data_IF_573425247482
#
_entry.id   IF_573425247482
#
_cell.length_a   1.000
_cell.length_b   1.000
_cell.length_c   1.000
_cell.angle_alpha   90.00
_cell.angle_beta   90.00
_cell.angle_gamma   90.00
#
_symmetry.space_group_name_H-M   'P 1'
#
loop_
_entity.id
_entity.type
_entity.pdbx_description
1 polymer ?
#
# COMPACT_ATOMS: atom_id res chain seq x y z
N UNK A 1 34.83 -70.17 -25.93
CA UNK A 1 35.10 -68.50 -25.97
C UNK A 1 33.53 -67.41 -26.72
N UNK A 2 33.33 -67.05 -25.22
CA UNK A 2 31.98 -66.52 -25.37
C UNK A 2 32.37 -65.26 -25.48
N UNK A 3 32.27 -64.60 -26.49
CA UNK A 3 32.55 -62.63 -26.80
C UNK A 3 31.57 -62.04 -25.61
N UNK A 4 32.28 -61.61 -25.03
CA UNK A 4 31.11 -60.50 -24.25
C UNK A 4 30.99 -58.83 -24.84
N UNK A 5 29.57 -58.60 -25.45
CA UNK A 5 29.91 -56.84 -25.85
C UNK A 5 29.04 -56.22 -24.91
N UNK A 6 30.20 -55.19 -24.28
CA UNK A 6 29.51 -54.27 -23.46
C UNK A 6 28.97 -52.91 -24.41
N UNK A 7 28.09 -52.20 -24.10
CA UNK A 7 27.17 -51.01 -24.79
C UNK A 7 27.93 -50.00 -23.92
N UNK A 8 28.57 -49.26 -24.39
CA UNK A 8 29.15 -48.00 -24.16
C UNK A 8 28.00 -46.91 -23.89
N UNK A 9 27.67 -47.03 -22.68
CA UNK A 9 26.53 -45.52 -22.83
C UNK A 9 27.16 -44.39 -22.61
N UNK A 10 27.39 -43.27 -23.87
CA UNK A 10 27.59 -42.45 -23.74
C UNK A 10 26.75 -41.20 -22.77
N UNK A 11 26.75 -40.92 -21.88
CA UNK A 11 26.14 -39.70 -20.70
C UNK A 11 26.47 -38.13 -21.26
N UNK A 12 25.53 -38.33 -22.23
CA UNK A 12 25.52 -36.47 -22.63
C UNK A 12 25.62 -35.55 -21.37
N UNK A 13 26.40 -35.32 -20.85
CA UNK A 13 26.48 -34.14 -19.99
C UNK A 13 25.62 -32.56 -20.55
N UNK A 14 24.77 -32.01 -20.96
CA UNK A 14 24.44 -30.90 -21.40
C UNK A 14 24.78 -29.86 -20.23
N UNK A 15 26.04 -29.19 -20.30
CA UNK A 15 25.80 -27.64 -19.55
C UNK A 15 24.70 -26.88 -19.87
N UNK A 16 24.12 -26.49 -18.69
CA UNK A 16 23.59 -25.66 -19.41
C UNK A 16 24.23 -24.39 -18.55
N UNK A 17 24.82 -23.54 -19.76
CA UNK A 17 25.44 -22.52 -19.12
C UNK A 17 24.12 -21.34 -19.35
N UNK A 18 23.80 -21.11 -17.51
CA UNK A 18 22.91 -20.44 -16.80
C UNK A 18 23.65 -19.11 -17.27
N UNK A 19 23.82 -18.08 -18.13
CA UNK A 19 24.25 -16.67 -18.40
C UNK A 19 23.19 -16.19 -16.80
N UNK A 20 24.23 -16.23 -15.20
CA UNK A 20 23.83 -15.22 -14.64
C UNK A 20 24.20 -14.03 -15.08
N UNK A 21 22.92 -13.43 -15.39
CA UNK A 21 23.45 -11.29 -15.29
C UNK A 21 23.86 -11.23 -13.69
N UNK A 22 24.91 -10.61 -14.02
CA UNK A 22 25.28 -9.95 -12.57
C UNK A 22 24.29 -9.28 -11.94
N UNK A 23 23.57 -9.70 -10.85
CA UNK A 23 22.95 -8.62 -10.53
C UNK A 23 23.29 -7.65 -9.84
N UNK A 24 22.50 -6.58 -10.70
CA UNK A 24 22.89 -5.25 -10.29
C UNK A 24 22.21 -4.78 -8.88
N UNK A 25 23.78 -4.37 -8.15
CA UNK A 25 23.45 -3.89 -6.50
C UNK A 25 23.13 -2.72 -6.91
N UNK A 26 21.72 -2.70 -7.08
CA UNK A 26 20.67 -1.27 -6.89
C UNK A 26 20.56 -1.31 -5.34
N UNK A 27 20.52 -0.02 -4.43
CA UNK A 27 19.98 0.72 -3.41
C UNK A 27 18.57 0.65 -2.82
N UNK A 28 17.63 -0.06 -3.34
CA UNK A 28 16.40 -0.38 -3.36
C UNK A 28 16.10 -1.32 -2.52
N UNK A 29 15.60 -0.64 -1.48
CA UNK A 29 14.67 -1.93 -0.45
C UNK A 29 13.64 -2.67 -1.19
N UNK A 30 13.45 -3.91 -0.84
CA UNK A 30 11.93 -4.63 -1.22
C UNK A 30 11.40 -5.12 0.42
N UNK A 31 10.22 -5.37 0.11
CA UNK A 31 9.00 -5.48 1.00
C UNK A 31 8.17 -6.93 0.18
N UNK A 32 8.01 -8.03 0.95
CA UNK A 32 6.97 -8.77 0.77
C UNK A 32 5.55 -8.13 0.25
N UNK A 33 4.98 -8.48 -0.63
CA UNK A 33 3.78 -8.18 -0.73
C UNK A 33 2.91 -8.78 0.02
N UNK A 34 2.69 -9.07 0.90
CA UNK A 34 1.77 -9.76 1.94
C UNK A 34 1.85 -11.31 1.72
N UNK A 35 1.40 -12.19 1.21
CA UNK A 35 1.50 -13.46 1.41
C UNK A 35 1.10 -14.28 -0.55
N UNK A 36 1.51 -12.98 -1.11
CA UNK A 36 1.54 -13.41 -2.55
C UNK A 36 2.77 -13.69 -2.89
N UNK A 37 3.77 -14.69 -2.31
CA UNK A 37 5.61 -14.83 -2.81
C UNK A 37 6.14 -13.45 -3.01
N UNK A 38 5.29 -12.55 -3.98
CA UNK A 38 6.12 -11.52 -4.42
C UNK A 38 7.00 -10.68 -3.58
N UNK A 39 8.25 -10.02 -4.00
CA UNK A 39 9.04 -8.95 -3.51
C UNK A 39 8.86 -7.60 -4.65
N UNK A 40 8.28 -6.71 -3.81
CA UNK A 40 8.24 -5.29 -4.74
C UNK A 40 8.91 -4.14 -4.00
N UNK A 41 9.56 -3.48 -4.92
CA UNK A 41 10.42 -2.08 -4.25
C UNK A 41 9.55 -1.66 -3.66
N UNK A 42 10.34 -0.49 -2.64
CA UNK A 42 9.32 0.45 -1.50
C UNK A 42 8.66 2.10 -2.21
N UNK A 43 9.53 1.93 -3.03
CA UNK A 43 8.61 3.03 -4.26
C UNK A 43 8.53 2.40 -5.68
N UNK A 44 7.23 2.61 -5.95
CA UNK A 44 6.52 2.00 -7.37
C UNK A 44 5.85 3.26 -8.28
N UNK A 45 5.54 2.98 -9.57
CA UNK A 45 5.33 3.32 -10.46
C UNK A 45 3.68 3.54 -10.56
N UNK A 46 2.86 4.73 -10.51
CA UNK A 46 1.95 5.44 -11.20
C UNK A 46 1.60 5.52 -12.73
N UNK A 47 1.14 4.84 -13.18
CA UNK A 47 0.72 5.20 -15.14
C UNK A 47 0.41 5.96 -15.35
N UNK A 48 -0.03 7.27 -14.59
CA UNK A 48 -0.74 8.38 -15.23
C UNK A 48 0.14 9.36 -16.37
N UNK A 49 1.09 9.04 -16.02
CA UNK A 49 2.59 9.95 -16.57
C UNK A 49 2.64 9.68 -18.48
N UNK A 50 2.26 8.27 -18.72
CA UNK A 50 2.60 7.49 -19.51
C UNK A 50 1.55 8.24 -20.61
N UNK A 51 0.35 8.54 -20.53
CA UNK A 51 -0.49 9.07 -21.68
C UNK A 51 0.03 10.61 -22.35
N UNK A 52 1.04 11.16 -21.31
CA UNK A 52 1.49 12.34 -21.14
C UNK A 52 3.09 12.81 -22.69
N UNK A 53 3.10 11.87 -22.54
CA UNK A 53 4.73 11.07 -23.15
C UNK A 53 4.67 10.48 -24.13
N UNK A 54 5.50 10.22 -25.53
CA UNK A 54 5.52 9.28 -26.08
C UNK A 54 6.64 8.02 -26.20
N UNK A 55 6.55 7.27 -26.78
CA UNK A 55 6.86 5.59 -26.30
C UNK A 55 8.11 5.60 -26.25
N UNK A 56 8.97 6.84 -26.87
CA UNK A 56 10.70 6.52 -26.63
C UNK A 56 11.37 7.26 -25.23
N UNK A 57 10.57 8.62 -24.93
CA UNK A 57 10.53 8.82 -23.80
C UNK A 57 9.52 7.95 -22.24
N UNK A 58 8.90 7.27 -22.66
CA UNK A 58 7.94 5.98 -22.08
C UNK A 58 9.25 4.79 -21.94
N UNK A 59 9.79 4.13 -22.95
CA UNK A 59 10.84 3.73 -23.05
C UNK A 59 12.17 4.05 -22.08
N UNK A 60 12.39 5.02 -22.27
CA UNK A 60 13.79 5.87 -21.30
C UNK A 60 13.54 5.95 -19.93
N UNK A 61 11.85 6.39 -19.48
CA UNK A 61 11.87 6.47 -18.11
C UNK A 61 11.73 4.83 -17.39
N UNK A 62 11.02 3.78 -18.41
CA UNK A 62 11.04 2.55 -17.05
C UNK A 62 12.24 1.78 -17.47
N UNK A 63 13.09 2.14 -18.52
CA UNK A 63 14.69 1.75 -18.29
C UNK A 63 15.12 2.28 -17.14
N UNK A 64 14.94 3.85 -16.77
CA UNK A 64 15.61 3.92 -15.80
C UNK A 64 14.70 3.43 -14.33
N UNK A 65 14.02 3.31 -14.10
CA UNK A 65 13.26 2.78 -13.18
C UNK A 65 13.22 1.58 -12.74
N UNK A 66 13.50 0.44 -13.80
CA UNK A 66 13.95 -1.07 -13.75
C UNK A 66 15.47 -0.83 -13.25
N UNK A 67 15.79 -0.32 -14.45
CA UNK A 67 17.81 0.03 -13.73
C UNK A 67 18.28 0.50 -12.55
N UNK A 68 17.04 1.18 -11.91
CA UNK A 68 16.98 1.36 -10.56
C UNK A 68 16.63 0.71 -9.40
N UNK A 69 16.15 -0.68 -9.95
CA UNK A 69 15.50 -1.15 -8.78
C UNK A 69 13.76 -1.65 -8.51
N UNK A 70 13.26 -0.17 -9.07
CA UNK A 70 11.58 -0.19 -9.18
C UNK A 70 11.20 -1.49 -10.22
N UNK A 71 10.54 -2.49 -9.53
CA UNK A 71 10.14 -3.55 -9.85
C UNK A 71 8.25 -3.55 -10.14
N UNK A 72 7.92 -2.61 -9.56
CA UNK A 72 6.42 -2.46 -9.57
C UNK A 72 5.72 -1.14 -10.31
N UNK A 73 4.61 -1.77 -11.05
CA UNK A 73 3.20 -0.61 -11.57
C UNK A 73 2.15 -0.68 -11.07
N UNK A 74 1.60 0.09 -11.02
CA UNK A 74 0.17 0.63 -10.72
C UNK A 74 -0.85 1.16 -12.01
N UNK A 75 -0.87 -0.18 -12.81
CA UNK A 75 -2.10 0.21 -14.38
C UNK A 75 -3.29 0.66 -13.93
N UNK A 76 -3.89 1.88 -13.64
CA UNK A 76 -5.08 1.96 -12.94
C UNK A 76 -6.06 2.84 -14.25
N UNK A 77 -5.18 3.14 -15.12
CA UNK A 77 -5.55 3.91 -16.50
C UNK A 77 -6.14 2.84 -17.38
N UNK A 78 -7.35 2.87 -18.07
CA UNK A 78 -7.94 2.01 -19.44
C UNK A 78 -7.05 2.74 -20.84
N UNK A 79 -6.17 4.26 -20.50
CA UNK A 79 -5.84 4.57 -21.98
C UNK A 79 -5.47 3.89 -22.62
N UNK A 80 -5.45 3.58 -23.88
CA UNK A 80 -4.74 2.80 -24.87
C UNK A 80 -3.37 3.25 -24.98
N UNK A 81 -3.37 4.57 -25.16
CA UNK A 81 -1.78 5.23 -25.63
C UNK A 81 -1.19 4.96 -24.10
N UNK A 82 -1.64 5.22 -22.90
CA UNK A 82 -0.96 4.58 -21.93
C UNK A 82 -0.24 3.14 -21.36
N UNK A 83 -1.76 2.44 -21.86
CA UNK A 83 -1.54 0.69 -22.26
C UNK A 83 -0.17 0.37 -23.06
N UNK A 84 -0.12 0.70 -24.52
CA UNK A 84 0.67 0.44 -25.57
C UNK A 84 2.06 1.08 -24.98
N UNK A 85 2.17 2.50 -24.30
CA UNK A 85 3.57 3.21 -24.38
C UNK A 85 4.25 2.04 -23.21
N UNK A 86 3.70 1.92 -22.00
CA UNK A 86 4.01 0.52 -20.95
C UNK A 86 4.52 -0.42 -21.75
N UNK A 87 3.30 -1.14 -22.77
CA UNK A 87 4.18 -2.39 -23.33
C UNK A 87 5.15 -2.34 -24.50
N UNK A 88 5.36 -1.23 -25.17
CA UNK A 88 6.73 -0.61 -25.48
C UNK A 88 7.40 -0.90 -24.35
N UNK A 89 7.86 0.23 -23.86
CA UNK A 89 8.97 0.36 -22.87
C UNK A 89 9.39 -1.24 -22.29
N UNK A 90 8.39 -2.06 -22.16
CA UNK A 90 8.90 -3.08 -21.41
C UNK A 90 9.34 -4.08 -22.34
N UNK A 91 9.39 -4.15 -23.80
CA UNK A 91 9.31 -4.99 -24.32
C UNK A 91 10.70 -5.47 -24.08
N UNK A 92 10.80 -7.17 -23.99
CA UNK A 92 12.42 -7.65 -23.56
C UNK A 92 12.64 -7.91 -22.27
N UNK A 93 12.07 -7.21 -21.10
CA UNK A 93 12.13 -7.09 -19.30
C UNK A 93 10.94 -7.21 -18.96
N UNK A 94 9.66 -7.61 -19.98
CA UNK A 94 8.52 -8.14 -19.05
C UNK A 94 8.81 -8.38 -17.78
N UNK A 95 9.08 -9.27 -17.69
CA UNK A 95 9.31 -10.25 -16.54
C UNK A 95 10.65 -9.75 -15.37
N UNK A 96 11.00 -8.19 -15.65
CA UNK A 96 11.13 -7.68 -14.41
C UNK A 96 10.37 -6.84 -13.81
N UNK A 97 9.07 -6.69 -14.70
CA UNK A 97 7.96 -5.74 -13.73
C UNK A 97 6.82 -6.81 -13.12
N UNK A 98 6.44 -6.25 -12.09
CA UNK A 98 5.09 -6.91 -11.50
C UNK A 98 4.27 -5.69 -11.57
N UNK A 99 3.23 -6.29 -12.90
CA UNK A 99 1.54 -4.90 -12.70
C UNK A 99 0.56 -5.65 -12.23
N UNK A 100 0.44 -4.29 -11.59
CA UNK A 100 -0.89 -4.29 -10.71
C UNK A 100 -1.85 -3.31 -11.68
N UNK A 101 -2.77 -4.37 -12.70
CA UNK A 101 -3.35 -3.75 -13.21
C UNK A 101 -5.53 -4.23 -13.01
N UNK A 102 -6.18 -2.85 -13.19
CA UNK A 102 -7.65 -2.72 -12.73
C UNK A 102 -8.49 -3.44 -13.82
N UNK A 103 -9.40 -4.23 -12.78
CA UNK A 103 -10.61 -5.02 -13.57
C UNK A 103 -11.40 -3.97 -13.42
N UNK A 104 -12.37 -3.96 -14.54
CA UNK A 104 -13.78 -3.28 -14.63
C UNK A 104 -12.51 -2.17 -14.83
N UNK A 105 -12.18 -1.64 -15.10
CA UNK A 105 -11.73 -0.25 -16.07
C UNK A 105 -11.53 -0.06 -17.08
N UNK A 106 -12.27 0.49 -17.82
CA UNK A 106 -12.26 0.57 -19.57
C UNK A 106 -12.18 1.98 -19.99
N UNK A 107 -11.93 2.27 -20.91
CA UNK A 107 -11.85 3.48 -22.07
C UNK A 107 -12.87 3.36 -22.85
N UNK A 108 -14.21 4.45 -22.36
CA UNK A 108 -15.06 4.56 -23.54
C UNK A 108 -15.34 6.26 -23.72
N UNK A 109 -15.95 6.73 -24.62
CA UNK A 109 -16.10 8.45 -24.55
C UNK A 109 -14.72 9.27 -24.57
N UNK A 110 -13.35 8.76 -24.57
CA UNK A 110 -12.39 9.44 -24.50
C UNK A 110 -12.32 9.68 -23.24
N UNK A 111 -12.49 8.52 -22.22
CA UNK A 111 -12.08 9.22 -20.82
C UNK A 111 -12.13 7.39 -20.49
N UNK A 112 -11.27 7.39 -18.89
CA UNK A 112 -11.48 5.82 -18.40
C UNK A 112 -13.10 5.96 -17.53
N UNK A 113 -13.62 4.80 -17.54
CA UNK A 113 -14.55 4.52 -16.67
C UNK A 113 -14.43 3.19 -15.67
N UNK A 114 -15.15 3.56 -15.00
CA UNK A 114 -15.62 2.42 -14.17
C UNK A 114 -16.50 1.05 -14.40
N UNK A 115 -16.68 0.31 -14.91
CA UNK A 115 -17.86 -0.92 -15.23
C UNK A 115 -17.93 -2.05 -14.48
N UNK A 116 -18.73 -2.63 -13.98
CA UNK A 116 -18.90 -4.07 -13.58
C UNK A 116 -19.85 -4.92 -14.97
N UNK A 117 -19.93 -4.28 -16.19
CA UNK A 117 -20.75 -5.18 -16.93
C UNK A 117 -19.25 -6.40 -17.13
N UNK A 118 -19.99 -7.52 -17.39
CA UNK A 118 -19.01 -8.33 -17.52
C UNK A 118 -18.53 -8.27 -18.59
N UNK A 119 -19.19 -8.43 -19.77
CA UNK A 119 -18.77 -8.30 -21.36
C UNK A 119 -17.63 -6.98 -21.59
N UNK A 120 -17.92 -5.83 -21.03
CA UNK A 120 -16.89 -4.69 -21.18
C UNK A 120 -16.52 -4.86 -20.15
N UNK A 121 -16.11 -5.27 -18.82
CA UNK A 121 -14.74 -5.98 -18.47
C UNK A 121 -13.65 -6.46 -18.75
N UNK A 122 -14.46 -7.84 -19.50
CA UNK A 122 -13.38 -8.69 -20.39
C UNK A 122 -12.51 -7.69 -22.21
N UNK A 123 -13.60 -7.15 -22.23
CA UNK A 123 -12.96 -6.25 -23.52
C UNK A 123 -11.76 -5.54 -22.76
N UNK A 124 -11.94 -4.66 -21.76
CA UNK A 124 -10.98 -4.50 -21.04
C UNK A 124 -9.90 -4.39 -20.91
N UNK A 125 -9.84 -5.60 -19.90
CA UNK A 125 -9.06 -6.54 -19.49
C UNK A 125 -8.05 -7.31 -21.08
N UNK A 126 -8.75 -7.96 -22.03
CA UNK A 126 -7.99 -7.82 -23.17
C UNK A 126 -7.14 -6.86 -23.93
N UNK A 127 -7.93 -5.66 -23.72
CA UNK A 127 -7.04 -4.74 -24.33
C UNK A 127 -6.00 -4.37 -24.06
N UNK A 128 -5.45 -4.97 -22.49
CA UNK A 128 -4.75 -4.27 -21.66
C UNK A 128 -4.20 -5.12 -21.86
N UNK A 129 -4.23 -6.55 -21.74
CA UNK A 129 -3.34 -7.72 -22.25
C UNK A 129 -2.54 -7.65 -23.46
N UNK A 130 -3.39 -7.20 -24.31
CA UNK A 130 -2.95 -6.86 -25.80
C UNK A 130 -1.82 -5.79 -25.90
N UNK A 131 -2.14 -4.70 -25.50
CA UNK A 131 -1.38 -3.30 -25.32
C UNK A 131 -0.04 -3.37 -24.88
N UNK A 132 -0.17 -4.31 -23.89
CA UNK A 132 1.42 -4.89 -22.90
C UNK A 132 1.80 -5.89 -23.87
N UNK A 133 1.77 -6.32 -24.26
CA UNK A 133 2.15 -7.53 -25.50
C UNK A 133 2.87 -8.78 -24.08
N UNK A 134 1.32 -9.35 -22.94
CA UNK A 134 1.41 -10.08 -22.44
C UNK A 134 0.50 -11.09 -22.24
N UNK A 135 0.25 -12.35 -21.83
CA UNK A 135 -0.92 -13.36 -21.50
C UNK A 135 -1.24 -12.97 -20.14
N UNK A 136 -0.52 -12.78 -19.16
CA UNK A 136 -0.95 -12.38 -18.07
C UNK A 136 -0.24 -11.23 -17.28
N UNK A 137 -0.93 -10.36 -16.12
CA UNK A 137 -0.49 -9.92 -15.11
C UNK A 137 -0.64 -10.45 -13.61
N UNK A 138 0.23 -9.72 -12.74
CA UNK A 138 0.62 -10.31 -11.60
C UNK A 138 -0.53 -9.85 -10.34
N UNK A 139 -1.12 -8.56 -10.31
CA UNK A 139 -2.08 -8.71 -9.55
C UNK A 139 -3.17 -8.04 -10.17
N UNK A 140 -4.13 -8.49 -10.46
CA UNK A 140 -5.76 -7.77 -10.82
C UNK A 140 -6.48 -7.37 -9.83
N UNK A 141 -6.48 -6.30 -10.15
CA UNK A 141 -7.32 -5.02 -9.24
C UNK A 141 -8.76 -4.87 -9.37
N UNK A 142 -9.53 -5.51 -8.39
CA UNK A 142 -10.65 -4.95 -8.94
C UNK A 142 -10.62 -3.17 -8.52
N UNK A 143 -11.41 -2.33 -9.78
CA UNK A 143 -11.22 -1.03 -9.69
C UNK A 143 -12.18 -0.67 -9.05
N UNK A 144 -11.76 0.27 -8.07
CA UNK A 144 -12.58 1.28 -6.87
C UNK A 144 -14.26 0.38 -6.58
N UNK A 145 -13.88 0.17 -4.83
CA UNK A 145 -14.92 0.24 -4.79
C UNK A 145 -15.21 0.96 -3.09
N UNK A 146 -15.96 1.51 -3.35
CA UNK A 146 -15.86 3.02 -2.34
C UNK A 146 -16.96 2.77 -1.35
N UNK A 147 -18.13 2.35 -1.61
CA UNK A 147 -19.23 2.15 -0.71
C UNK A 147 -19.76 0.51 -0.44
N UNK A 148 -19.90 0.37 1.05
CA UNK A 148 -20.51 -0.72 1.09
C UNK A 148 -21.56 -1.70 0.38
N UNK A 149 -22.16 -0.72 -0.21
CA UNK A 149 -23.44 -1.18 -1.39
C UNK A 149 -22.35 -1.61 -2.31
N UNK A 150 -22.01 -0.78 -2.86
CA UNK A 150 -20.96 -1.36 -4.04
C UNK A 150 -20.32 -2.78 -3.23
N UNK A 151 -19.87 -2.96 -2.68
CA UNK A 151 -19.04 -4.12 -2.07
C UNK A 151 -20.19 -5.03 -1.73
N UNK A 152 -21.27 -5.07 -0.96
CA UNK A 152 -22.05 -6.18 -1.42
C UNK A 152 -22.76 -7.05 -2.70
N UNK A 153 -22.75 -5.89 -3.79
CA UNK A 153 -23.30 -5.64 -5.02
C UNK A 153 -22.13 -6.81 -5.66
N UNK A 154 -20.72 -6.55 -5.37
CA UNK A 154 -19.78 -7.61 -5.33
C UNK A 154 -19.67 -8.91 -4.90
N UNK A 155 -20.17 -9.26 -3.93
CA UNK A 155 -20.01 -10.48 -3.46
C UNK A 155 -21.18 -11.02 -4.35
N UNK A 156 -21.20 -12.45 -4.83
CA UNK A 156 -22.03 -13.11 -5.28
C UNK A 156 -22.76 -12.49 -7.45
N UNK A 157 -21.92 -11.75 -7.50
CA UNK A 157 -22.22 -10.75 -8.45
C UNK A 157 -21.34 -12.05 -10.17
N UNK A 158 -22.08 -11.86 -11.44
CA UNK A 158 -21.39 -12.35 -12.27
C UNK A 158 -19.16 -11.59 -12.59
N UNK A 159 -19.21 -10.57 -12.06
CA UNK A 159 -18.52 -9.72 -12.16
C UNK A 159 -17.21 -10.04 -11.43
N UNK A 160 -17.66 -10.76 -9.70
CA UNK A 160 -16.55 -11.50 -9.19
C UNK A 160 -16.38 -12.96 -9.63
N UNK A 161 -17.25 -13.44 -10.30
CA UNK A 161 -17.23 -15.11 -10.34
C UNK A 161 -16.10 -14.81 -11.91
N UNK A 162 -16.12 -13.80 -13.04
CA UNK A 162 -15.81 -13.11 -14.21
C UNK A 162 -13.91 -13.19 -13.27
N UNK A 163 -14.14 -12.65 -12.12
CA UNK A 163 -12.17 -12.22 -11.67
C UNK A 163 -11.79 -13.20 -11.33
N UNK A 164 -12.47 -14.47 -10.59
CA UNK A 164 -12.27 -15.59 -10.01
C UNK A 164 -11.80 -16.28 -11.35
N UNK A 165 -12.43 -16.76 -12.22
CA UNK A 165 -11.93 -17.21 -13.36
C UNK A 165 -10.81 -16.89 -14.21
N UNK A 166 -10.51 -15.10 -14.14
CA UNK A 166 -8.96 -15.17 -14.95
C UNK A 166 -7.94 -15.71 -13.56
N UNK A 167 -8.45 -15.89 -12.35
CA UNK A 167 -7.23 -16.21 -11.47
C UNK A 167 -7.21 -17.40 -11.88
N UNK A 168 -7.82 -18.52 -12.13
CA UNK A 168 -8.30 -19.83 -12.10
C UNK A 168 -7.30 -20.17 -13.57
N UNK A 169 -7.64 -19.24 -15.04
CA UNK A 169 -6.74 -19.28 -15.81
C UNK A 169 -5.45 -19.11 -15.65
N UNK A 170 -4.86 -18.71 -14.90
CA UNK A 170 -3.73 -17.85 -14.56
C UNK A 170 -3.31 -16.68 -16.00
N UNK A 171 -4.38 -15.80 -15.99
CA UNK A 171 -4.39 -14.50 -16.39
C UNK A 171 -4.07 -13.56 -15.69
N UNK A 172 -4.66 -13.72 -14.21
CA UNK A 172 -3.89 -12.74 -12.94
C UNK A 172 -3.24 -13.54 -11.88
N UNK A 173 -2.67 -13.76 -11.10
CA UNK A 173 -2.39 -14.59 -10.04
C UNK A 173 -2.34 -14.06 -8.88
N UNK A 174 -3.00 -12.55 -8.66
CA UNK A 174 -3.15 -12.50 -6.99
C UNK A 174 -4.60 -11.26 -7.58
N UNK A 175 -5.24 -11.39 -6.43
CA UNK A 175 -6.76 -10.50 -6.45
C UNK A 175 -6.50 -9.74 -5.45
N UNK A 176 -6.72 -8.44 -5.91
CA UNK A 176 -6.76 -7.16 -4.94
C UNK A 176 -8.27 -6.42 -5.46
N UNK A 177 -8.06 -5.49 -4.29
CA UNK A 177 -9.25 -4.63 -4.30
C UNK A 177 -9.08 -2.73 -4.03
N UNK A 178 -8.89 -1.74 -5.23
CA UNK A 178 -8.89 -0.81 -4.57
C UNK A 178 -9.70 0.38 -3.91
N UNK A 179 -9.51 0.65 -2.86
CA UNK A 179 -10.66 1.56 -1.94
C UNK A 179 -9.85 2.83 -1.78
N UNK A 180 -10.64 4.06 -1.77
CA UNK A 180 -10.25 5.53 -0.75
C UNK A 180 -10.85 5.32 0.65
N UNK A 181 -12.24 4.45 0.74
CA UNK A 181 -12.92 4.38 1.76
C UNK A 181 -12.01 3.26 2.73
N UNK A 182 -12.01 3.71 4.08
CA UNK A 182 -11.75 2.73 5.14
C UNK A 182 -12.29 1.47 5.75
N UNK A 183 -13.34 1.96 6.09
CA UNK A 183 -14.48 0.87 6.24
C UNK A 183 -14.85 -0.31 4.93
N UNK A 184 -14.66 -0.09 3.96
CA UNK A 184 -14.85 -0.70 2.42
C UNK A 184 -13.32 -1.17 2.48
N UNK A 185 -12.50 -1.25 2.74
CA UNK A 185 -11.14 -1.30 2.49
C UNK A 185 -10.82 -2.38 3.97
N UNK A 186 -11.29 -2.50 4.94
CA UNK A 186 -11.40 -3.29 5.67
C UNK A 186 -12.35 -4.53 5.77
N UNK A 187 -13.47 -3.98 5.49
CA UNK A 187 -14.85 -5.12 4.94
C UNK A 187 -14.24 -6.16 3.91
N UNK A 188 -13.18 -5.75 3.11
CA UNK A 188 -12.58 -6.59 2.08
C UNK A 188 -11.41 -7.69 2.23
N UNK A 189 -10.85 -6.64 3.41
CA UNK A 189 -9.89 -7.51 4.17
C UNK A 189 -10.18 -8.91 4.82
N UNK A 190 -11.34 -8.59 5.47
CA UNK A 190 -11.82 -9.12 6.49
C UNK A 190 -12.46 -10.58 5.32
N UNK A 191 -13.10 -10.12 3.92
CA UNK A 191 -13.52 -10.74 3.14
C UNK A 191 -12.64 -12.83 3.14
N UNK A 192 -11.67 -12.80 3.01
CA UNK A 192 -10.57 -13.99 3.02
C UNK A 192 -10.19 -14.41 1.72
N UNK A 193 -10.67 -13.76 0.35
CA UNK A 193 -10.34 -13.78 -0.39
C UNK A 193 -9.29 -12.72 -1.51
N UNK A 194 -9.03 -11.69 -0.94
CA UNK A 194 -8.52 -10.35 -1.03
C UNK A 194 -7.25 -10.11 -0.88
N UNK A 195 -5.97 -10.39 -1.11
CA UNK A 195 -4.66 -10.88 -1.41
C UNK A 195 -3.98 -9.42 -0.97
N UNK A 196 -4.91 -7.94 -1.57
CA UNK A 196 -4.02 -6.73 -1.55
C UNK A 196 -4.94 -6.14 -2.26
N UNK A 197 -4.25 -4.53 -1.21
CA UNK A 197 -5.42 -3.56 -1.39
C UNK A 197 -4.63 -2.43 -1.65
N UNK A 198 -5.23 -1.58 -3.16
CA UNK A 198 -4.66 -0.42 -3.28
C UNK A 198 -5.50 0.43 -2.45
N UNK A 199 -4.69 1.24 -1.22
CA UNK A 199 -5.57 2.18 -0.53
C UNK A 199 -4.85 3.64 -0.49
N UNK A 200 -5.64 4.61 -0.25
CA UNK A 200 -5.23 5.98 -0.38
C UNK A 200 -4.97 6.04 1.13
N UNK A 201 -3.44 6.80 1.20
CA UNK A 201 -2.77 6.69 2.83
C UNK A 201 -1.62 7.69 2.39
N UNK A 202 -2.08 8.65 3.36
CA UNK A 202 -0.60 9.90 3.53
C UNK A 202 -1.07 10.41 5.11
N UNK A 203 -0.09 11.41 5.56
CA UNK A 203 -0.43 11.70 6.91
C UNK A 203 -1.93 12.52 6.81
N UNK A 204 -2.59 13.29 5.90
CA UNK A 204 -3.69 13.83 5.98
C UNK A 204 -5.03 13.03 5.88
N UNK A 205 -4.33 11.64 5.43
CA UNK A 205 -6.17 10.62 4.60
C UNK A 205 -6.44 10.11 6.09
N UNK A 206 -4.70 9.44 6.73
CA UNK A 206 -5.05 9.17 7.96
C UNK A 206 -6.15 9.81 9.20
N UNK A 207 -6.12 10.82 8.53
CA UNK A 207 -7.21 11.75 9.61
C UNK A 207 -8.33 12.13 8.88
N UNK A 208 -8.42 11.08 7.76
CA UNK A 208 -10.44 11.27 7.61
C UNK A 208 -11.30 10.03 8.47
N UNK A 209 -12.43 10.58 8.73
CA UNK A 209 -13.14 9.76 9.60
C UNK A 209 -13.93 8.45 8.63
N UNK A 210 -13.64 7.44 9.54
CA UNK A 210 -14.07 6.00 8.49
C UNK A 210 -14.27 6.42 7.67
N UNK A 211 -15.46 5.91 6.86
CA UNK A 211 -16.39 5.79 5.51
C UNK A 211 -15.87 7.18 4.52
N UNK A 212 -15.10 8.15 5.21
CA UNK A 212 -14.86 9.28 4.33
C UNK A 212 -14.33 9.40 3.34
N UNK A 213 -14.53 9.77 2.06
CA UNK A 213 -13.64 9.73 0.79
C UNK A 213 -12.69 11.20 1.10
N UNK A 214 -11.43 10.91 0.41
CA UNK A 214 -10.76 11.79 0.07
C UNK A 214 -11.02 13.87 -0.22
N UNK A 215 -11.92 13.18 -1.62
CA UNK A 215 -12.40 14.67 -2.40
C UNK A 215 -14.22 14.43 -1.95
N UNK A 216 -14.55 14.20 -1.44
CA UNK A 216 -15.98 14.43 -0.74
C UNK A 216 -15.86 16.12 0.01
N UNK A 217 -17.33 16.60 -0.25
CA UNK A 217 -17.04 17.82 -0.23
C UNK A 217 -17.15 18.20 1.57
N UNK A 218 -15.92 19.10 2.02
CA UNK A 218 -15.69 18.70 3.60
C UNK A 218 -14.96 18.11 3.79
N UNK A 219 -14.63 16.94 3.71
CA UNK A 219 -14.12 15.88 4.11
C UNK A 219 -12.54 15.84 4.73
N UNK A 220 -11.66 16.78 4.34
CA UNK A 220 -10.30 17.75 4.36
C UNK A 220 -10.24 19.26 5.51
N UNK A 221 -11.95 19.50 5.71
CA UNK A 221 -12.28 20.78 6.53
C UNK A 221 -12.20 20.11 7.93
N UNK A 222 -12.65 18.54 7.93
CA UNK A 222 -12.53 18.10 9.68
C UNK A 222 -11.46 16.97 9.62
N UNK A 223 -10.14 17.46 9.68
CA UNK A 223 -9.36 16.49 9.92
C UNK A 223 -9.10 15.63 11.54
N UNK A 224 -9.53 14.54 11.98
CA UNK A 224 -8.97 14.14 13.61
C UNK A 224 -7.74 14.68 13.98
N UNK A 225 -7.33 15.08 14.95
CA UNK A 225 -6.09 15.35 15.50
C UNK A 225 -4.85 13.70 15.30
N UNK A 226 -5.51 13.06 15.48
CA UNK A 226 -4.74 11.14 14.97
C UNK A 226 -5.26 10.61 14.01
N UNK A 227 -4.69 9.36 14.04
CA UNK A 227 -5.39 8.42 12.61
C UNK A 227 -6.66 7.84 13.03
N UNK A 228 -7.65 7.86 12.65
CA UNK A 228 -8.53 7.34 12.42
C UNK A 228 -8.92 5.66 12.72
N UNK A 229 -9.52 5.52 14.09
CA UNK A 229 -9.65 4.23 14.71
C UNK A 229 -10.06 3.09 13.49
N UNK A 230 -10.44 3.00 12.27
CA UNK A 230 -10.90 2.45 11.17
C UNK A 230 -9.78 1.99 10.48
N UNK A 231 -8.68 2.94 10.15
CA UNK A 231 -7.52 3.08 9.41
C UNK A 231 -6.56 2.23 10.49
N UNK A 232 -6.61 2.67 11.52
CA UNK A 232 -5.57 1.49 12.41
C UNK A 232 -6.01 0.29 12.69
N UNK A 233 -7.27 0.03 12.36
CA UNK A 233 -8.13 -1.23 12.52
C UNK A 233 -7.41 -2.21 10.99
N UNK A 234 -8.03 -1.39 10.00
CA UNK A 234 -7.82 -1.79 8.89
C UNK A 234 -5.82 -2.32 8.93
N UNK A 235 -4.80 -1.29 8.95
CA UNK A 235 -3.65 -1.78 9.16
C UNK A 235 -3.06 -2.63 9.91
N UNK A 236 -3.47 -2.71 11.20
CA UNK A 236 -3.42 -3.87 12.05
C UNK A 236 -4.01 -5.42 11.78
N UNK A 237 -5.38 -5.54 11.19
CA UNK A 237 -5.93 -6.29 10.00
C UNK A 237 -5.05 -6.87 9.23
N UNK A 238 -4.51 -6.24 8.29
CA UNK A 238 -3.74 -6.36 6.89
C UNK A 238 -2.42 -6.76 7.14
N UNK A 239 -1.85 -6.40 8.36
CA UNK A 239 -0.49 -6.55 9.17
C UNK A 239 -0.61 -8.40 9.70
N UNK A 240 -1.46 -8.59 10.67
CA UNK A 240 -1.75 -9.82 11.41
C UNK A 240 -2.31 -11.03 10.15
N UNK A 241 -2.86 -10.31 9.00
CA UNK A 241 -3.34 -11.63 8.28
C UNK A 241 -2.35 -11.76 6.93
N UNK A 242 -1.09 -10.91 7.05
CA UNK A 242 -0.38 -10.85 5.68
C UNK A 242 -0.91 -10.31 4.40
N UNK A 243 -2.41 -9.08 4.40
CA UNK A 243 -2.54 -8.66 3.27
C UNK A 243 -1.61 -7.84 2.66
N UNK A 244 -1.20 -7.32 1.68
CA UNK A 244 -0.67 -6.08 1.29
C UNK A 244 -1.49 -4.84 1.36
N UNK A 245 -0.76 -3.89 1.42
CA UNK A 245 -1.32 -2.68 0.87
C UNK A 245 -0.47 -1.61 0.58
N UNK A 246 -0.76 -1.36 -1.22
CA UNK A 246 0.02 -0.84 -1.89
C UNK A 246 -0.74 0.93 -1.92
N UNK A 247 0.32 1.73 -1.81
CA UNK A 247 -0.17 2.55 -1.16
C UNK A 247 -0.20 3.83 -2.85
N UNK A 248 -1.42 4.06 -2.97
CA UNK A 248 -2.11 4.86 -3.87
C UNK A 248 -2.25 6.67 -3.02
N UNK A 249 -1.50 7.93 -3.47
CA UNK A 249 -1.77 9.28 -2.86
C UNK A 249 -1.07 9.70 -1.88
N UNK A 250 0.20 8.99 -1.90
CA UNK A 250 1.50 9.10 -0.83
C UNK A 250 1.59 10.36 -1.25
N UNK A 251 1.40 10.96 -1.45
CA UNK A 251 2.01 13.02 -1.82
C UNK A 251 1.14 13.96 -1.21
N UNK A 252 -0.27 13.11 -0.94
CA UNK A 252 -1.56 13.95 -0.90
C UNK A 252 -2.30 14.02 -2.15
N UNK A 253 -2.28 13.56 -3.18
CA UNK A 253 -2.90 13.94 -4.52
C UNK A 253 -2.44 14.59 -4.92
N UNK A 254 -1.91 14.57 -6.12
CA UNK A 254 -0.98 16.03 -6.89
C UNK A 254 -0.31 16.53 -6.00
N UNK A 255 0.62 16.23 -5.48
CA UNK A 255 1.83 16.43 -4.11
C UNK A 255 0.93 17.86 -3.21
N UNK A 256 -0.17 17.35 -2.82
CA UNK A 256 -1.06 18.63 -1.99
C UNK A 256 0.03 18.52 -0.80
N UNK A 257 0.71 17.55 -0.24
CA UNK A 257 1.35 17.72 0.61
C UNK A 257 2.88 18.56 0.68
N UNK A 258 3.07 18.66 -0.25
CA UNK A 258 4.43 19.32 -0.49
C UNK A 258 4.41 21.18 -0.74
N UNK A 259 3.67 21.39 -0.31
CA UNK A 259 3.17 23.03 -0.12
C UNK A 259 2.39 23.05 0.70
N UNK A 260 2.89 23.95 2.06
CA UNK A 260 2.07 24.82 3.10
C UNK A 260 0.77 24.78 2.59
N UNK A 261 0.76 25.68 2.09
CA UNK A 261 -0.70 26.45 1.66
C UNK A 261 -1.83 25.43 0.68
N UNK A 262 -1.41 24.22 -0.19
CA UNK A 262 -1.95 23.37 -0.21
C UNK A 262 -2.10 21.79 0.28
N UNK A 263 -1.48 22.15 1.60
CA UNK A 263 -1.82 20.67 2.76
C UNK A 263 -3.11 21.25 3.37
N UNK A 264 -3.54 20.23 3.69
CA UNK A 264 -4.98 20.24 4.53
C UNK A 264 -4.03 20.14 5.90
N UNK A 265 -3.08 19.88 6.34
CA UNK A 265 -2.04 20.25 7.59
C UNK A 265 -1.73 21.24 7.90
N UNK A 266 -1.63 21.97 7.02
CA UNK A 266 -1.20 23.80 7.17
C UNK A 266 0.70 23.49 6.92
N UNK A 267 1.22 22.46 6.60
CA UNK A 267 2.85 22.09 6.79
C UNK A 267 3.01 21.50 5.80
N UNK A 268 4.13 22.01 5.00
CA UNK A 268 4.92 20.85 4.16
C UNK A 268 5.57 19.52 4.32
N UNK A 269 5.45 18.54 4.00
CA UNK A 269 6.18 17.52 4.20
C UNK A 269 7.12 17.29 2.60
N UNK A 270 8.22 16.68 2.41
CA UNK A 270 9.16 16.28 1.48
C UNK A 270 8.76 14.72 0.84
N UNK A 271 8.96 14.72 -0.12
CA UNK A 271 8.34 13.23 -0.26
C UNK A 271 8.93 12.02 0.28
N UNK A 272 10.19 12.43 0.76
CA UNK A 272 10.83 11.19 1.72
C UNK A 272 9.96 11.25 2.74
N UNK A 273 9.49 11.90 3.38
CA UNK A 273 8.86 12.32 5.00
C UNK A 273 7.50 11.36 4.56
N UNK A 274 6.56 11.83 3.22
CA UNK A 274 5.96 11.14 3.25
C UNK A 274 5.45 10.00 2.69
N UNK A 275 6.72 9.36 2.03
CA UNK A 275 6.92 7.63 2.12
C UNK A 275 7.39 6.97 3.50
N UNK A 276 8.16 7.92 4.40
CA UNK A 276 8.68 6.92 5.22
C UNK A 276 7.24 7.08 6.33
N UNK A 277 6.33 7.88 6.00
CA UNK A 277 5.16 7.92 6.53
C UNK A 277 4.05 6.98 6.52
N UNK A 278 4.03 6.62 4.95
CA UNK A 278 3.52 5.80 4.93
C UNK A 278 3.78 3.69 4.88
N UNK A 279 5.49 3.86 4.73
CA UNK A 279 5.86 2.83 5.35
C UNK A 279 6.16 2.24 6.63
N UNK A 280 5.82 3.85 6.93
CA UNK A 280 6.16 3.19 9.08
C UNK A 280 4.63 2.18 8.98
N UNK A 281 3.96 1.77 8.22
CA UNK A 281 2.38 0.78 8.80
C UNK A 281 2.88 -0.62 8.36
N UNK A 282 3.34 -1.60 8.95
CA UNK A 282 4.16 -3.02 8.58
C UNK A 282 2.99 -3.68 7.72
N UNK A 283 1.91 -3.09 7.42
CA UNK A 283 1.12 -4.09 6.14
C UNK A 283 1.54 -3.45 4.83
N UNK A 284 1.95 -2.14 4.58
CA UNK A 284 2.09 -1.45 3.02
C UNK A 284 3.59 -1.62 2.81
N UNK A 285 3.63 -2.25 1.58
CA UNK A 285 5.11 -2.71 0.80
C UNK A 285 5.07 -2.27 -0.26
N UNK A 286 4.12 -1.07 -0.96
CA UNK A 286 5.37 -0.31 -1.66
C UNK A 286 4.00 1.02 -1.62
N UNK A 287 5.00 2.72 -2.23
CA UNK A 287 4.28 3.47 -2.35
C UNK A 287 4.25 3.69 -4.05
N UNK A 288 3.35 3.80 -4.54
CA UNK A 288 2.77 4.44 -5.96
C UNK A 288 2.29 5.63 -6.29
N UNK A 289 4.13 5.87 -6.99
CA UNK A 289 4.02 7.38 -7.15
C UNK A 289 3.35 7.48 -8.56
N UNK A 290 2.99 9.01 -8.80
CA UNK A 290 2.55 9.67 -9.78
C UNK A 290 3.76 10.33 -10.28
N UNK A 291 4.11 9.86 -11.84
CA UNK A 291 5.41 10.11 -12.65
C UNK A 291 5.05 10.78 -14.24
N UNK A 292 4.91 12.15 -14.09
CA UNK A 292 5.09 12.42 -15.19
C UNK A 292 6.29 12.56 -16.16
N UNK A 293 7.35 12.66 -15.60
CA UNK A 293 8.43 12.78 -16.77
C UNK A 293 9.77 12.34 -16.13
N UNK A 294 10.79 12.41 -16.67
CA UNK A 294 12.31 11.72 -16.09
C UNK A 294 12.33 12.75 -15.01
N UNK A 295 12.85 14.02 -14.58
CA UNK A 295 12.79 14.89 -13.37
C UNK A 295 11.88 14.33 -12.68
N UNK A 296 10.55 14.17 -12.31
CA UNK A 296 10.27 13.52 -11.15
C UNK A 296 10.63 11.54 -10.97
N UNK A 297 10.99 11.74 -11.83
CA UNK A 297 11.33 9.96 -11.43
C UNK A 297 12.64 10.32 -11.13
N UNK A 298 13.75 10.69 -11.09
CA UNK A 298 15.09 11.14 -10.52
C UNK A 298 14.57 11.75 -9.31
N UNK A 299 14.00 12.39 -9.11
CA UNK A 299 13.55 13.33 -7.96
C UNK A 299 13.01 12.13 -6.92
N UNK A 300 12.61 10.91 -7.36
CA UNK A 300 11.10 10.02 -6.86
C UNK A 300 12.47 8.65 -6.10
N UNK A 301 13.36 8.79 -7.55
CA UNK A 301 14.55 7.75 -6.75
C UNK A 301 15.61 8.39 -6.00
N UNK A 302 15.77 9.69 -5.27
CA UNK A 302 16.32 9.94 -4.00
C UNK A 302 15.80 9.39 -2.89
N UNK A 303 14.90 8.46 -2.51
CA UNK A 303 14.23 7.85 -1.83
C UNK A 303 15.29 7.17 -1.18
N UNK A 304 16.26 6.22 -2.16
CA UNK A 304 16.99 5.14 -2.30
C UNK A 304 18.51 5.44 -1.40
N UNK A 305 19.00 6.71 -1.30
CA UNK A 305 19.38 7.55 -0.30
C UNK A 305 19.61 8.38 0.01
N UNK A 306 18.27 8.62 0.25
CA UNK A 306 17.83 9.55 1.40
C UNK A 306 18.51 9.26 3.25
N UNK A 307 18.69 10.34 3.78
CA UNK A 307 19.03 9.74 5.09
C UNK A 307 18.42 9.34 6.31
N UNK A 308 18.29 9.28 7.45
CA UNK A 308 17.54 9.06 8.08
C UNK A 308 16.61 10.09 8.91
N UNK A 309 16.69 11.56 8.56
CA UNK A 309 17.14 12.47 9.33
C UNK A 309 16.19 13.23 7.95
N UNK A 310 16.53 13.19 6.65
CA UNK A 310 15.75 13.35 5.84
C UNK A 310 14.25 12.57 5.68
N UNK A 311 14.24 11.28 5.81
CA UNK A 311 12.72 10.53 5.94
C UNK A 311 12.36 10.52 7.44
N UNK A 312 12.67 11.68 8.37
CA UNK A 312 12.07 11.79 9.73
C UNK A 312 11.14 12.83 9.67
N UNK A 313 9.84 12.65 9.98
CA UNK A 313 8.86 13.55 9.39
C UNK A 313 7.98 13.82 10.70
N UNK A 314 8.48 13.35 11.93
CA UNK A 314 7.92 13.67 13.34
C UNK A 314 7.93 14.94 13.45
N UNK A 315 9.63 15.77 12.90
CA UNK A 315 9.77 17.15 13.59
C UNK A 315 8.30 17.95 12.53
N UNK A 316 8.02 17.72 11.59
CA UNK A 316 7.58 18.39 10.49
C UNK A 316 5.66 18.30 11.25
N UNK A 317 5.44 16.96 11.49
CA UNK A 317 4.24 16.88 12.20
C UNK A 317 4.07 17.62 13.67
N UNK A 318 5.28 17.90 14.61
CA UNK A 318 4.62 19.02 15.63
C UNK A 318 4.06 20.29 14.73
N UNK A 319 4.52 20.69 13.69
CA UNK A 319 4.07 21.93 13.41
C UNK A 319 3.15 21.98 12.81
N UNK A 320 2.74 21.47 12.79
CA UNK A 320 0.53 20.95 11.97
C UNK A 320 0.24 21.60 13.03
N UNK A 321 -1.01 22.69 12.75
CA UNK A 321 -1.93 23.57 13.37
C UNK A 321 -3.20 22.32 14.52
N UNK A 322 -3.54 21.66 13.72
CA UNK A 322 -4.29 21.04 14.53
C UNK A 322 -3.90 20.05 15.47
N UNK A 323 -3.01 20.30 17.08
CA UNK A 323 -3.36 19.64 18.14
C UNK A 323 -2.92 18.10 17.72
N UNK A 324 -1.42 17.32 18.00
CA UNK A 324 -0.93 16.38 18.02
C UNK A 324 -0.09 16.99 19.26
N UNK A 325 0.14 17.38 20.02
CA UNK A 325 1.01 17.84 21.44
C UNK A 325 -0.16 17.38 22.49
N UNK A 326 0.27 16.27 23.00
CA UNK A 326 -0.46 15.51 23.61
C UNK A 326 -1.76 14.45 23.28
N UNK A 327 -1.31 13.80 21.92
CA UNK A 327 -2.77 13.40 21.43
C UNK A 327 -1.89 11.93 20.80
N UNK A 328 -1.96 10.93 21.51
CA UNK A 328 -1.51 9.36 21.15
C UNK A 328 -1.91 9.50 19.18
N UNK A 329 -0.76 9.37 18.51
CA UNK A 329 -0.91 8.72 16.92
C UNK A 329 -0.36 7.70 16.39
N UNK A 330 -0.26 6.72 17.68
CA UNK A 330 -0.10 5.05 17.62
C UNK A 330 1.02 4.95 16.64
N UNK A 331 1.51 5.77 16.41
CA UNK A 331 3.08 5.52 15.90
C UNK A 331 3.79 4.52 16.52
N UNK A 332 4.25 4.15 17.35
CA UNK A 332 4.61 2.72 18.40
C UNK A 332 6.19 3.42 18.56
N UNK A 333 6.57 4.88 18.61
CA UNK A 333 7.62 5.63 19.13
C UNK A 333 8.59 5.28 20.39
N UNK A 334 7.29 5.45 21.71
CA UNK A 334 7.23 5.05 22.52
C UNK A 334 8.03 3.20 23.17
N UNK A 335 8.15 2.29 22.01
CA UNK A 335 8.14 1.06 22.18
C UNK A 335 9.58 1.23 21.93
N UNK A 336 10.36 -0.17 22.53
CA UNK A 336 9.84 -0.90 23.56
C UNK A 336 9.74 -0.52 25.19
N UNK A 337 8.68 -0.64 25.52
CA UNK A 337 8.31 -0.66 26.90
C UNK A 337 9.02 -1.67 27.91
N UNK A 338 9.71 -1.37 29.19
CA UNK A 338 10.30 -2.05 29.70
C UNK A 338 9.53 -3.07 30.47
N UNK A 339 7.94 -3.15 30.45
CA UNK A 339 7.39 -4.12 31.23
C UNK A 339 6.55 -4.91 29.83
N UNK A 340 7.08 -4.86 28.30
CA UNK A 340 6.44 -5.29 27.59
C UNK A 340 4.81 -4.36 27.00
N UNK A 341 4.47 -3.51 27.68
CA UNK A 341 3.16 -3.17 27.63
C UNK A 341 3.13 -2.34 25.34
N UNK A 342 2.03 -2.94 25.29
CA UNK A 342 1.67 -2.38 23.79
C UNK A 342 1.30 -1.30 23.43
N UNK A 343 1.82 -0.14 23.81
CA UNK A 343 1.25 1.41 24.78
C UNK A 343 0.74 1.99 23.75
N UNK A 344 0.78 1.71 22.40
CA UNK A 344 0.48 2.61 20.43
C UNK A 344 -1.37 1.81 21.24
N UNK A 345 -1.10 0.43 20.90
CA UNK A 345 -2.40 -0.56 21.38
C UNK A 345 -3.22 0.11 22.14
N UNK A 346 -3.00 -0.06 23.54
CA UNK A 346 -3.31 0.54 24.87
C UNK A 346 -4.11 1.53 24.46
N UNK A 347 -3.72 2.99 24.06
CA UNK A 347 -3.66 4.24 23.51
C UNK A 347 -4.80 3.95 22.69
N UNK A 348 -4.96 3.61 21.71
CA UNK A 348 -6.12 3.16 20.08
C UNK A 348 -7.10 2.56 20.97
N UNK A 349 -7.29 1.23 22.05
CA UNK A 349 -8.61 1.08 22.71
C UNK A 349 -8.61 2.18 24.10
N UNK A 350 -8.11 2.41 24.49
CA UNK A 350 -8.68 3.88 25.45
C UNK A 350 -9.16 5.16 24.90
N UNK A 351 -8.86 5.47 23.60
CA UNK A 351 -9.29 6.18 22.62
C UNK A 351 -10.98 5.67 22.15
N UNK A 352 -10.82 4.36 21.73
CA UNK A 352 -12.02 3.85 20.99
C UNK A 352 -13.31 3.71 22.31
N UNK A 353 -12.68 3.51 23.36
CA UNK A 353 -13.63 3.33 24.96
C UNK A 353 -14.04 4.36 25.20
N UNK A 354 -13.45 5.53 25.29
CA UNK A 354 -13.36 7.10 25.56
C UNK A 354 -14.84 7.81 24.28
N UNK A 355 -14.66 7.15 23.42
CA UNK A 355 -15.56 8.20 22.33
C UNK A 355 -16.79 7.18 21.91
N UNK A 356 -16.94 5.78 22.13
CA UNK A 356 -17.75 4.79 21.81
C UNK A 356 -18.81 4.71 23.02
N UNK A 357 -17.99 4.35 23.80
CA UNK A 357 -18.20 3.60 25.11
C UNK A 357 -17.33 2.12 25.02
N UNK A 358 -17.21 1.64 26.52
CA UNK A 358 -16.46 0.34 26.98
C UNK A 358 -17.67 -0.73 26.23
N UNK A 359 -17.31 -1.32 25.14
CA UNK A 359 -18.01 -2.27 24.67
C UNK A 359 -17.44 -3.58 25.24
N UNK A 360 -18.52 -4.59 25.04
CA UNK A 360 -17.46 -6.30 25.17
C UNK A 360 -16.36 -6.48 24.52
N UNK A 361 -16.88 -5.99 22.81
CA UNK A 361 -15.76 -6.17 21.80
C UNK A 361 -13.78 -5.34 22.29
N UNK A 362 -14.07 -4.37 22.79
CA UNK A 362 -13.34 -3.47 22.97
C UNK A 362 -12.91 -4.16 24.37
N UNK A 363 -13.21 -4.71 25.29
CA UNK A 363 -12.67 -5.49 26.61
C UNK A 363 -12.14 -6.70 26.26
N UNK A 364 -12.64 -7.30 25.40
CA UNK A 364 -11.63 -8.69 24.92
C UNK A 364 -10.64 -8.47 23.91
N UNK A 365 -10.27 -7.31 23.54
CA UNK A 365 -9.34 -7.04 22.48
C UNK A 365 -8.40 -6.49 23.46
N UNK A 366 -8.92 -6.10 24.30
CA UNK A 366 -7.66 -5.47 25.74
C UNK A 366 -6.87 -6.55 26.13
N UNK A 367 -8.53 -6.96 26.65
CA UNK A 367 -8.26 -9.35 27.35
C UNK A 367 -7.46 -9.92 26.64
N UNK A 368 -6.89 -9.89 25.23
CA UNK A 368 -5.92 -10.42 24.25
C UNK A 368 -4.49 -9.80 24.41
N UNK A 369 -4.54 -8.84 24.70
CA UNK A 369 -3.01 -8.15 25.01
C UNK A 369 -2.03 -9.13 26.00
N UNK A 370 -0.98 -9.33 25.33
CA UNK A 370 0.28 -9.95 26.38
C UNK A 370 0.67 -9.20 27.46
N UNK A 371 0.32 -7.38 27.61
CA UNK A 371 0.52 -7.02 28.57
C UNK A 371 -0.37 -5.87 29.08
N UNK A 372 -0.90 -5.69 29.80
CA UNK A 372 -1.84 -4.28 29.98
C UNK A 372 -1.32 -3.57 30.95
N UNK A 373 -2.27 -2.18 31.14
CA UNK A 373 -1.62 -0.88 31.22
C UNK A 373 -1.33 -0.79 32.88
N UNK A 374 -2.09 -1.73 33.24
CA UNK A 374 -1.95 -1.78 34.97
C UNK A 374 -0.70 -2.37 35.43
N UNK A 375 0.23 -2.61 34.26
CA UNK A 375 1.83 -2.96 34.55
C UNK A 375 2.77 -2.26 34.40
N UNK A 376 2.11 -0.53 34.34
CA UNK A 376 2.68 0.25 34.07
C UNK A 376 3.57 0.81 35.33
N UNK A 377 5.01 0.62 35.78
CA UNK A 377 5.82 1.22 36.55
C UNK A 377 5.86 2.59 36.46
N UNK A 378 5.45 3.58 35.98
CA UNK A 378 6.00 5.34 35.45
C UNK A 378 7.14 5.20 35.48
N UNK A 379 8.04 4.43 34.69
CA UNK A 379 9.66 4.87 34.60
C UNK A 379 9.99 5.75 33.70
N UNK A 380 8.62 6.09 32.92
CA UNK A 380 9.06 7.63 32.03
C UNK A 380 9.48 7.26 30.98
N UNK A 381 10.36 6.10 30.63
CA UNK A 381 11.58 5.68 29.15
C UNK A 381 10.48 6.03 28.37
N UNK A 382 9.13 6.00 27.78
CA UNK A 382 8.30 6.14 26.70
C UNK A 382 7.99 7.65 26.62
N UNK A 383 8.29 8.66 27.68
CA UNK A 383 7.97 10.04 27.32
C UNK A 383 9.06 10.94 26.25
N UNK A 384 10.51 10.47 26.79
CA UNK A 384 11.81 10.97 25.96
C UNK A 384 11.42 9.89 24.76
N UNK A 385 10.96 9.23 24.18
CA UNK A 385 10.52 8.25 22.97
C UNK A 385 8.80 8.96 22.56
N UNK A 386 8.24 9.66 23.06
CA UNK A 386 7.35 10.21 22.39
C UNK A 386 7.56 11.62 21.45
N UNK A 387 7.51 11.66 20.44
CA UNK A 387 7.28 12.93 19.47
C UNK A 387 6.43 14.02 19.66
N UNK A 388 5.13 13.52 20.17
CA UNK A 388 4.06 13.81 20.28
C UNK A 388 3.89 14.52 22.09
N UNK A 389 4.99 14.54 22.99
CA UNK A 389 4.65 14.65 23.88
C UNK A 389 3.77 14.24 24.93
N UNK A 390 3.38 12.83 24.34
CA UNK A 390 1.63 12.39 25.01
C UNK A 390 2.54 11.96 26.70
N UNK A 391 1.26 12.27 26.98
CA UNK A 391 1.70 11.75 28.81
C UNK A 391 0.99 10.39 28.91
N UNK A 392 2.19 9.21 28.46
CA UNK A 392 1.89 8.11 28.48
C UNK A 392 1.79 6.87 29.73
N UNK A 393 2.34 7.47 30.73
CA UNK A 393 1.63 7.48 31.89
C UNK A 393 0.34 7.37 32.57
N UNK A 394 0.24 9.02 32.17
CA UNK A 394 -1.30 9.30 32.81
C UNK A 394 -2.22 8.36 32.00
N UNK A 395 -2.35 8.51 30.19
CA UNK A 395 -2.58 7.26 29.53
C UNK A 395 -3.12 5.77 30.17
N UNK A 396 -1.99 5.19 30.75
CA UNK A 396 -1.79 3.91 31.09
C UNK A 396 -2.82 4.07 32.33
N UNK A 397 -2.56 4.95 33.14
CA UNK A 397 -3.56 4.95 34.34
C UNK A 397 -5.28 4.83 33.78
N UNK A 398 -5.57 5.92 33.12
CA UNK A 398 -6.87 5.78 32.72
C UNK A 398 -7.40 4.79 32.33
N UNK A 399 -6.55 4.09 30.78
CA UNK A 399 -6.33 2.71 30.85
C UNK A 399 -6.71 1.54 31.68
N UNK A 400 -6.46 1.57 32.42
CA UNK A 400 -6.05 1.22 33.90
C UNK A 400 -7.80 1.03 34.40
N UNK A 401 -8.13 2.18 34.44
CA UNK A 401 -9.54 2.67 34.80
C UNK A 401 -10.94 2.34 34.22
N UNK A 402 -10.69 2.22 32.82
CA UNK A 402 -11.49 1.93 31.90
C UNK A 402 -11.70 -0.14 31.86
N UNK A 403 -10.27 -0.35 31.59
CA UNK A 403 -10.70 -1.81 31.24
C UNK A 403 -10.26 -2.74 32.76
N UNK A 404 -10.31 -2.08 33.81
CA UNK A 404 -9.67 -2.94 34.92
C UNK A 404 -8.42 -3.76 35.06
N UNK A 405 -7.83 -3.46 34.03
CA UNK A 405 -6.62 -4.38 34.34
C UNK A 405 -5.31 -3.44 34.04
#
# INVERSE_FOLDING_TARGET
MKNLYIPLLAVLCVMAIGCRQAEKKTNMNYRPLGNTGLMVSEISIGCGGFEKIDSAASLEMMTMALDSGMNYIDLYDANPKTRSNIGYALQGRRDEMIIQGHIGCIFKDGQHCRTRDVEEAKQGFEDMLTRLNTDHIEVGMIHITDSHEEWDELEGSPFLDYVFQLKNEGKIQHIGVSSHNAEVALKAAKSGWIEVIMFSLNPAFDRLRGGAIPWEKGAMDNLQAGIDPVRVELYDYCATHNIAITVMKTLGGGGRLLDAKTSPLGVAYTPEQCIAYCLSKPCVSTCILGIDNLDELKADLHWMHATDEEKDYTAVRKQEPAKADGDCTYCNHCSPCSMGIPIAKVNELLDKAEIEGLTPELQAQYDALPHHAGECTHCGACLSRCPFEVDIPTQMDRAKEIFGK
#
